data_IF_308229005794
#
_entry.id   IF_308229005794
#
_cell.length_a   1.000
_cell.length_b   1.000
_cell.length_c   1.000
_cell.angle_alpha   90.00
_cell.angle_beta   90.00
_cell.angle_gamma   90.00
#
_symmetry.space_group_name_H-M   'P 1'
#
loop_
_entity.id
_entity.type
_entity.pdbx_description
1 polymer ?
#
# COMPACT_ATOMS: atom_id res chain seq x y z
N UNK A 1 -23.51 -26.09 16.31
CA UNK A 1 -22.51 -25.94 15.25
C UNK A 1 -21.43 -24.35 15.60
N UNK A 2 -19.97 -25.11 15.69
CA UNK A 2 -19.22 -23.43 15.96
C UNK A 2 -19.07 -23.05 14.44
N UNK A 3 -18.48 -22.02 14.14
CA UNK A 3 -18.35 -20.96 12.64
C UNK A 3 -17.85 -21.35 12.45
N UNK A 4 -16.67 -22.42 12.47
CA UNK A 4 -15.69 -23.15 11.10
C UNK A 4 -16.73 -24.08 10.58
N UNK A 5 -17.61 -24.84 11.51
CA UNK A 5 -18.72 -26.23 10.65
C UNK A 5 -19.62 -24.85 9.79
N UNK A 6 -20.66 -24.44 10.33
CA UNK A 6 -21.51 -23.39 9.75
C UNK A 6 -21.00 -22.68 8.71
N UNK A 7 -19.73 -22.58 8.39
CA UNK A 7 -18.60 -21.95 7.56
C UNK A 7 -18.92 -22.92 6.42
N UNK A 8 -17.66 -24.30 6.42
CA UNK A 8 -17.89 -24.86 5.68
C UNK A 8 -19.10 -25.75 4.94
N UNK A 9 -20.24 -25.80 5.80
CA UNK A 9 -21.59 -26.36 5.44
C UNK A 9 -22.36 -25.33 4.37
N UNK A 10 -21.92 -23.57 4.46
CA UNK A 10 -22.12 -23.03 3.38
C UNK A 10 -21.17 -22.85 2.21
N UNK A 11 -20.14 -23.36 2.32
CA UNK A 11 -19.25 -23.60 1.40
C UNK A 11 -19.32 -25.01 0.34
N UNK A 12 -19.80 -25.71 1.10
CA UNK A 12 -20.34 -27.31 0.50
C UNK A 12 -21.54 -27.05 -0.05
N UNK A 13 -22.94 -26.51 0.26
CA UNK A 13 -24.11 -26.19 -0.12
C UNK A 13 -23.84 -24.88 -1.47
N UNK A 14 -23.23 -24.22 -1.33
CA UNK A 14 -23.28 -23.03 -2.36
C UNK A 14 -22.13 -23.20 -3.20
N UNK A 15 -20.85 -24.25 -3.23
CA UNK A 15 -20.17 -24.57 -4.77
C UNK A 15 -18.85 -23.82 -4.34
N UNK A 16 -18.77 -22.77 -3.20
CA UNK A 16 -17.61 -21.75 -3.28
C UNK A 16 -16.00 -22.31 -3.16
N UNK A 17 -15.37 -21.58 -2.78
CA UNK A 17 -13.67 -21.32 -3.10
C UNK A 17 -13.32 -22.40 -1.53
N UNK A 18 -13.33 -23.23 -0.46
CA UNK A 18 -12.64 -23.58 0.47
C UNK A 18 -11.80 -23.05 0.99
N UNK A 19 -10.40 -22.65 -0.44
CA UNK A 19 -9.30 -21.96 -0.31
C UNK A 19 -9.29 -20.35 0.44
N UNK A 20 -10.55 -19.44 0.51
CA UNK A 20 -10.74 -18.22 0.84
C UNK A 20 -10.64 -18.01 2.37
N UNK A 21 -10.78 -17.26 2.61
CA UNK A 21 -10.65 -16.54 4.25
C UNK A 21 -12.09 -16.71 4.38
N UNK A 22 -12.89 -17.10 5.64
CA UNK A 22 -14.32 -16.98 6.03
C UNK A 22 -14.68 -15.89 5.89
N UNK A 23 -14.52 -14.50 6.40
CA UNK A 23 -14.95 -13.52 5.34
C UNK A 23 -15.05 -13.32 4.24
N UNK A 24 -14.75 -13.81 3.40
CA UNK A 24 -14.93 -13.97 1.90
C UNK A 24 -15.81 -15.08 1.70
N UNK A 25 -15.64 -15.86 2.54
CA UNK A 25 -16.52 -17.17 1.79
C UNK A 25 -17.76 -16.86 2.52
N UNK A 26 -17.85 -16.10 3.52
CA UNK A 26 -19.40 -15.57 4.21
C UNK A 26 -19.98 -14.51 2.95
N UNK A 27 -18.86 -13.19 2.50
CA UNK A 27 -19.56 -12.65 2.07
C UNK A 27 -20.18 -12.99 0.69
N UNK A 28 -19.42 -14.05 -0.41
CA UNK A 28 -19.85 -14.37 -1.44
C UNK A 28 -21.25 -15.24 -1.54
N UNK A 29 -21.60 -16.33 0.08
CA UNK A 29 -22.65 -16.64 0.26
C UNK A 29 -23.65 -15.39 0.33
N UNK A 30 -23.67 -14.34 0.76
CA UNK A 30 -24.79 -13.76 1.09
C UNK A 30 -25.04 -13.18 -0.13
N UNK A 31 -23.70 -12.91 -1.78
CA UNK A 31 -24.06 -12.35 -2.68
C UNK A 31 -25.06 -13.47 -3.66
N UNK A 32 -24.92 -14.68 -3.40
CA UNK A 32 -25.61 -15.64 -4.26
C UNK A 32 -26.72 -16.57 -3.67
N UNK A 33 -26.93 -15.62 -2.39
CA UNK A 33 -28.33 -15.85 -1.25
C UNK A 33 -29.02 -14.20 -1.56
N UNK A 34 -28.91 -13.83 -2.35
CA UNK A 34 -29.35 -12.64 -2.80
C UNK A 34 -29.55 -11.53 -1.68
N UNK A 35 -28.48 -11.70 -0.86
CA UNK A 35 -28.62 -11.10 1.08
C UNK A 35 -27.89 -9.47 0.59
N UNK A 36 -28.04 -8.90 0.97
CA UNK A 36 -27.60 -7.07 0.91
C UNK A 36 -26.72 -7.29 1.47
N UNK A 37 -25.19 -6.38 1.88
CA UNK A 37 -24.14 -6.23 2.69
C UNK A 37 -24.54 -5.68 4.06
N UNK A 38 -24.47 -6.55 5.08
CA UNK A 38 -24.35 -5.95 6.20
C UNK A 38 -23.09 -5.07 7.14
N UNK A 39 -22.82 -3.86 7.45
CA UNK A 39 -22.30 -3.03 8.15
C UNK A 39 -22.45 -3.46 9.55
N UNK A 40 -21.36 -3.52 10.34
CA UNK A 40 -21.49 -3.80 11.30
C UNK A 40 -22.75 -4.95 12.45
N UNK A 41 -22.60 -5.84 11.71
CA UNK A 41 -23.10 -7.18 12.08
C UNK A 41 -21.86 -8.49 12.10
N UNK A 42 -22.01 -8.81 13.38
CA UNK A 42 -20.62 -9.78 13.45
C UNK A 42 -21.16 -11.08 12.17
N UNK A 43 -19.58 -11.69 12.03
CA UNK A 43 -19.81 -12.46 11.56
C UNK A 43 -20.41 -14.11 11.70
N UNK A 44 -20.88 -14.35 12.77
CA UNK A 44 -21.97 -15.51 13.35
C UNK A 44 -22.99 -15.16 12.71
N UNK A 45 -23.13 -13.76 13.58
CA UNK A 45 -24.79 -13.34 12.70
C UNK A 45 -24.98 -13.30 10.89
N UNK A 46 -23.99 -13.19 10.31
CA UNK A 46 -24.11 -13.12 8.97
C UNK A 46 -23.90 -14.35 8.07
N UNK A 47 -23.73 -15.46 8.88
CA UNK A 47 -23.60 -16.94 8.76
C UNK A 47 -24.80 -17.30 8.86
N UNK A 48 -25.33 -17.25 10.14
CA UNK A 48 -27.05 -17.76 10.58
C UNK A 48 -27.97 -16.84 10.12
N UNK A 49 -27.55 -16.01 9.02
CA UNK A 49 -28.96 -15.18 8.28
C UNK A 49 -29.09 -16.21 6.72
N UNK A 50 -27.24 -16.35 6.30
CA UNK A 50 -27.24 -17.37 5.02
C UNK A 50 -27.79 -18.74 5.38
N UNK A 51 -27.83 -19.56 6.74
CA UNK A 51 -28.31 -20.66 6.63
C UNK A 51 -29.77 -20.71 7.06
N UNK A 52 -30.12 -19.70 7.77
CA UNK A 52 -31.88 -19.38 7.60
C UNK A 52 -32.14 -19.66 6.41
N UNK A 53 -31.89 -19.08 4.78
CA UNK A 53 -32.32 -18.57 3.55
C UNK A 53 -32.21 -20.53 3.30
N UNK A 54 -30.87 -20.84 3.46
CA UNK A 54 -31.16 -22.22 3.20
C UNK A 54 -31.92 -23.59 3.40
N UNK A 55 -32.35 -23.00 5.07
CA UNK A 55 -32.98 -23.96 6.04
C UNK A 55 -34.58 -23.80 5.11
N UNK A 56 -34.81 -22.77 4.13
CA UNK A 56 -36.31 -22.37 3.77
C UNK A 56 -36.96 -23.31 2.86
N UNK A 57 -36.10 -23.81 2.05
CA UNK A 57 -36.40 -24.00 0.58
C UNK A 57 -36.70 -25.31 0.65
N UNK A 58 -38.08 -26.01 0.50
CA UNK A 58 -39.14 -26.39 -0.44
C UNK A 58 -39.18 -25.90 -1.39
N UNK A 59 -38.93 -26.74 -3.10
CA UNK A 59 -39.12 -26.18 -3.73
C UNK A 59 -40.38 -25.52 -4.32
N UNK A 60 -40.21 -24.48 -4.83
CA UNK A 60 -41.16 -23.96 -6.00
C UNK A 60 -40.54 -23.87 -7.58
N UNK A 61 -41.31 -24.21 -8.31
CA UNK A 61 -41.10 -24.00 -9.99
C UNK A 61 -40.55 -22.69 -10.38
N UNK A 62 -39.15 -22.40 -11.44
CA UNK A 62 -39.34 -21.25 -11.98
C UNK A 62 -40.01 -21.12 -13.13
N UNK A 63 -40.75 -20.31 -13.62
CA UNK A 63 -41.51 -19.45 -14.65
C UNK A 63 -40.94 -18.30 -15.10
N UNK A 64 -40.56 -17.96 -16.18
CA UNK A 64 -39.69 -16.81 -16.79
C UNK A 64 -40.66 -15.85 -16.64
N UNK A 65 -40.31 -14.32 -16.30
CA UNK A 65 -41.20 -13.70 -16.80
C UNK A 65 -40.52 -12.51 -17.80
N UNK A 66 -41.68 -12.18 -18.97
CA UNK A 66 -41.39 -10.88 -20.04
C UNK A 66 -41.23 -9.84 -19.49
N UNK A 67 -40.56 -8.88 -19.96
CA UNK A 67 -40.46 -7.26 -19.61
C UNK A 67 -41.36 -6.73 -20.98
N UNK A 68 -42.12 -5.80 -20.48
CA UNK A 68 -42.84 -5.07 -21.37
C UNK A 68 -42.84 -3.61 -20.57
N UNK A 69 -41.97 -2.64 -21.27
CA UNK A 69 -42.26 -1.33 -20.84
C UNK A 69 -43.51 -0.19 -21.22
N UNK A 70 -43.66 0.52 -20.51
CA UNK A 70 -44.69 1.57 -21.16
C UNK A 70 -44.11 2.53 -20.37
N UNK A 71 -44.05 4.12 -21.12
CA UNK A 71 -43.52 5.23 -20.58
C UNK A 71 -44.96 6.00 -21.17
N UNK A 72 -45.42 7.01 -19.61
CA UNK A 72 -46.54 7.77 -19.90
C UNK A 72 -45.69 8.86 -19.23
N UNK A 73 -46.06 10.59 -20.11
CA UNK A 73 -45.85 11.96 -19.59
C UNK A 73 -46.88 12.93 -19.20
N UNK A 74 -46.93 13.91 -18.09
CA UNK A 74 -48.02 14.57 -18.42
C UNK A 74 -47.89 15.64 -16.95
N UNK A 75 -47.45 16.72 -17.66
CA UNK A 75 -48.08 17.90 -16.97
C UNK A 75 -49.82 18.33 -17.43
N UNK A 76 -50.16 19.61 -16.76
CA UNK A 76 -49.33 21.06 -16.47
C UNK A 76 -50.15 22.03 -15.73
N UNK A 77 -49.79 22.77 -15.18
CA UNK A 77 -50.21 24.47 -15.05
C UNK A 77 -51.52 24.74 -14.03
N UNK A 78 -51.12 25.53 -12.91
CA UNK A 78 -51.73 26.98 -12.87
C UNK A 78 -51.09 28.51 -12.12
N UNK A 79 -51.14 29.34 -12.68
CA UNK A 79 -50.92 31.10 -12.03
C UNK A 79 -52.32 31.57 -12.03
N UNK A 80 -52.23 33.06 -10.68
CA UNK A 80 -52.01 33.69 -11.34
C UNK A 80 -51.52 34.62 -9.74
N UNK A 81 -51.62 36.10 -9.54
CA UNK A 81 -50.87 37.12 -9.88
C UNK A 81 -50.79 38.55 -8.69
N UNK A 82 -49.66 39.05 -8.95
CA UNK A 82 -49.87 40.51 -8.28
C UNK A 82 -48.48 41.05 -8.38
N UNK A 83 -48.59 42.52 -8.59
CA UNK A 83 -47.67 42.88 -8.93
C UNK A 83 -47.86 44.41 -7.61
N UNK A 84 -46.70 45.45 -7.05
CA UNK A 84 -45.79 46.26 -8.09
C UNK A 84 -44.54 46.48 -7.20
N UNK A 85 -42.94 47.21 -8.19
CA UNK A 85 -42.03 47.46 -7.83
C UNK A 85 -42.05 48.83 -7.06
N UNK A 86 -40.30 49.53 -7.44
CA UNK A 86 -39.12 49.55 -6.71
C UNK A 86 -38.79 50.82 -6.17
N UNK A 87 -37.20 51.21 -6.14
CA UNK A 87 -36.17 50.70 -6.38
C UNK A 87 -35.14 51.00 -5.35
N UNK A 88 -33.55 50.44 -5.33
CA UNK A 88 -32.58 50.78 -5.11
C UNK A 88 -31.65 50.17 -5.69
N UNK A 89 -30.47 51.01 -6.65
CA UNK A 89 -29.43 50.45 -7.33
C UNK A 89 -28.09 50.13 -6.38
N UNK A 90 -27.45 48.94 -7.20
CA UNK A 90 -26.11 49.45 -6.43
C UNK A 90 -25.17 48.08 -7.29
N UNK A 91 -24.33 48.62 -8.53
CA UNK A 91 -23.36 48.12 -9.38
C UNK A 91 -22.20 47.60 -8.52
N UNK A 92 -21.82 46.87 -8.91
CA UNK A 92 -20.29 46.02 -8.44
C UNK A 92 -19.70 45.53 -9.43
N UNK A 93 -18.50 45.65 -10.23
CA UNK A 93 -17.74 45.54 -11.39
C UNK A 93 -17.39 43.82 -11.66
N UNK A 94 -17.62 43.01 -12.48
CA UNK A 94 -17.35 41.84 -12.73
C UNK A 94 -15.91 42.17 -13.01
N UNK A 95 -14.74 41.29 -12.64
CA UNK A 95 -13.40 41.31 -12.88
C UNK A 95 -13.77 39.77 -13.58
N UNK A 96 -13.34 39.24 -15.15
CA UNK A 96 -12.82 38.18 -15.58
C UNK A 96 -11.99 37.53 -14.88
N UNK A 97 -12.07 36.58 -14.22
CA UNK A 97 -11.26 35.41 -14.06
C UNK A 97 -11.06 34.48 -14.63
N UNK A 98 -9.41 34.47 -15.82
CA UNK A 98 -9.25 33.47 -15.79
C UNK A 98 -9.07 31.98 -15.65
N UNK A 99 -10.17 31.73 -15.95
CA UNK A 99 -9.70 30.05 -15.30
C UNK A 99 -9.26 29.49 -15.98
N UNK A 100 -7.56 28.86 -15.86
CA UNK A 100 -6.63 28.14 -16.17
C UNK A 100 -6.85 27.25 -15.96
N UNK A 101 -7.38 25.76 -16.53
CA UNK A 101 -7.60 24.88 -16.20
C UNK A 101 -6.41 23.80 -16.28
N UNK A 102 -5.70 23.67 -14.90
CA UNK A 102 -4.87 22.60 -14.62
C UNK A 102 -5.41 21.43 -14.97
N UNK A 103 -4.70 20.76 -16.25
CA UNK A 103 -5.37 19.40 -16.49
C UNK A 103 -4.56 18.44 -15.70
N UNK A 104 -5.39 17.68 -14.59
CA UNK A 104 -4.57 17.13 -13.52
C UNK A 104 -4.05 15.74 -14.04
N UNK A 105 -2.57 15.66 -14.74
CA UNK A 105 -2.58 13.96 -14.59
C UNK A 105 -2.40 13.47 -13.34
N UNK A 106 -3.25 12.41 -13.32
CA UNK A 106 -3.44 11.39 -12.11
C UNK A 106 -2.53 10.54 -11.73
N UNK A 107 -2.05 10.11 -10.78
CA UNK A 107 -0.87 9.48 -10.52
C UNK A 107 -1.03 8.18 -11.03
N UNK A 108 -0.08 8.44 -11.93
CA UNK A 108 -0.28 6.65 -12.62
C UNK A 108 -0.03 5.39 -11.14
N UNK A 109 -1.01 4.70 -11.22
CA UNK A 109 -0.62 3.67 -10.30
C UNK A 109 0.52 2.77 -10.95
N UNK A 110 1.91 2.49 -10.38
CA UNK A 110 2.99 2.07 -10.79
C UNK A 110 2.55 0.23 -11.04
N UNK A 111 2.04 0.24 -11.76
CA UNK A 111 1.79 -1.30 -12.28
C UNK A 111 3.18 -2.49 -12.34
N UNK A 112 3.06 -2.86 -11.56
CA UNK A 112 4.05 -3.94 -11.17
C UNK A 112 3.92 -5.18 -12.27
N UNK A 113 4.73 -5.31 -13.36
CA UNK A 113 4.69 -6.43 -14.06
C UNK A 113 4.19 -7.63 -13.50
N UNK A 114 3.34 -8.35 -14.09
CA UNK A 114 2.47 -9.96 -13.60
C UNK A 114 3.96 -10.44 -13.83
N UNK A 115 5.18 -10.67 -14.60
CA UNK A 115 6.42 -11.59 -14.55
C UNK A 115 7.43 -10.62 -15.02
N UNK A 116 8.36 -11.19 -14.20
CA UNK A 116 9.86 -10.76 -14.42
C UNK A 116 10.77 -11.64 -14.50
N UNK A 117 11.53 -11.70 -15.63
CA UNK A 117 12.67 -12.69 -15.90
C UNK A 117 13.98 -11.86 -14.61
N UNK A 118 14.47 -12.99 -14.04
CA UNK A 118 15.50 -12.88 -13.20
C UNK A 118 17.04 -12.74 -13.90
N UNK A 119 16.77 -11.53 -14.68
CA UNK A 119 18.02 -10.92 -15.55
C UNK A 119 18.95 -9.62 -14.83
N UNK A 120 20.00 -9.79 -14.41
CA UNK A 120 20.07 -8.36 -14.15
C UNK A 120 20.93 -7.70 -14.96
N UNK A 121 21.27 -6.56 -14.86
CA UNK A 121 21.50 -5.44 -15.57
C UNK A 121 22.80 -5.23 -16.20
N UNK A 122 23.88 -6.70 -15.96
CA UNK A 122 25.27 -6.97 -16.31
C UNK A 122 25.14 -8.06 -17.10
N UNK A 123 23.87 -8.68 -17.66
CA UNK A 123 23.68 -9.48 -18.47
C UNK A 123 23.72 -10.93 -17.66
N UNK A 124 23.95 -10.92 -16.29
CA UNK A 124 24.14 -12.32 -16.05
C UNK A 124 22.11 -12.28 -15.47
N UNK A 125 22.23 -14.09 -15.17
CA UNK A 125 21.10 -14.49 -14.48
C UNK A 125 20.91 -15.04 -13.43
N UNK A 126 19.70 -15.10 -12.47
CA UNK A 126 19.19 -16.08 -11.16
C UNK A 126 18.98 -16.88 -11.51
N UNK A 127 18.97 -18.11 -11.42
CA UNK A 127 18.69 -19.75 -11.27
C UNK A 127 18.83 -20.06 -9.69
N UNK A 128 17.89 -21.50 -10.32
CA UNK A 128 17.95 -22.02 -8.63
C UNK A 128 18.69 -23.60 -8.63
N UNK A 129 19.52 -23.74 -7.72
CA UNK A 129 20.04 -25.20 -7.59
C UNK A 129 19.37 -26.28 -7.96
N UNK A 130 19.41 -27.00 -8.28
CA UNK A 130 18.65 -28.53 -8.13
C UNK A 130 18.58 -28.83 -6.95
N UNK A 131 19.19 -28.91 -5.92
CA UNK A 131 19.18 -29.75 -5.12
C UNK A 131 18.46 -28.98 -3.98
N UNK A 132 17.56 -30.18 -3.27
CA UNK A 132 16.64 -29.35 -2.09
C UNK A 132 17.19 -28.99 -0.88
N UNK A 133 17.06 -28.57 0.17
CA UNK A 133 17.36 -28.67 1.27
C UNK A 133 16.49 -28.25 2.30
N UNK A 134 16.53 -28.95 3.79
CA UNK A 134 15.10 -28.64 4.19
C UNK A 134 15.00 -27.47 5.05
N UNK A 135 14.04 -26.80 5.10
CA UNK A 135 13.47 -25.46 5.35
C UNK A 135 12.56 -25.31 6.56
N UNK A 136 13.03 -26.42 7.61
CA UNK A 136 12.25 -27.04 8.75
C UNK A 136 10.82 -27.02 8.48
N UNK A 137 10.07 -28.03 9.17
CA UNK A 137 8.88 -28.51 9.47
C UNK A 137 8.51 -29.32 8.20
N UNK A 138 9.40 -30.28 7.72
CA UNK A 138 9.06 -30.76 6.54
C UNK A 138 9.02 -29.58 5.32
N UNK A 139 9.06 -28.33 5.20
CA UNK A 139 9.10 -27.29 4.37
C UNK A 139 10.79 -27.33 3.36
N UNK A 140 10.62 -27.40 2.09
CA UNK A 140 11.79 -27.25 0.94
C UNK A 140 11.61 -26.13 0.75
N UNK A 141 13.61 -26.07 0.52
CA UNK A 141 13.94 -25.10 -0.47
C UNK A 141 14.86 -25.00 -1.21
N UNK A 142 14.56 -24.00 -2.14
CA UNK A 142 16.10 -24.16 -2.81
C UNK A 142 16.84 -23.15 -2.79
N UNK A 143 18.18 -22.98 -3.25
CA UNK A 143 18.92 -21.70 -3.21
C UNK A 143 19.27 -21.39 -4.16
N UNK A 144 19.70 -20.21 -4.32
CA UNK A 144 19.70 -19.53 -5.48
C UNK A 144 20.86 -19.27 -6.00
N UNK A 145 21.49 -19.55 -7.37
CA UNK A 145 22.41 -19.76 -8.04
C UNK A 145 22.79 -17.99 -9.42
N UNK A 146 24.00 -17.37 -9.12
CA UNK A 146 24.37 -16.76 -10.86
C UNK A 146 24.45 -18.43 -12.11
N UNK A 147 23.79 -17.53 -12.81
CA UNK A 147 23.88 -17.98 -14.20
C UNK A 147 23.71 -17.01 -15.19
N UNK A 148 23.50 -17.68 -16.81
CA UNK A 148 23.41 -16.12 -18.10
C UNK A 148 22.07 -15.79 -17.91
N UNK A 149 21.84 -14.79 -18.29
CA UNK A 149 20.45 -14.36 -18.76
C UNK A 149 19.41 -15.55 -19.58
N UNK A 150 20.15 -16.11 -20.47
CA UNK A 150 19.48 -17.27 -20.81
C UNK A 150 18.64 -18.37 -20.05
N UNK A 151 19.57 -18.61 -19.23
CA UNK A 151 18.87 -19.65 -17.74
C UNK A 151 18.09 -19.10 -16.48
N UNK A 152 17.82 -18.09 -16.75
CA UNK A 152 17.51 -17.35 -15.41
C UNK A 152 15.93 -17.71 -15.31
N UNK A 153 15.36 -17.54 -14.03
CA UNK A 153 14.26 -18.35 -13.94
C UNK A 153 13.22 -17.06 -14.16
N UNK A 154 12.07 -17.34 -14.41
CA UNK A 154 11.04 -15.96 -14.24
C UNK A 154 9.86 -16.18 -13.29
N UNK A 155 9.85 -15.12 -12.28
CA UNK A 155 8.82 -15.06 -11.07
C UNK A 155 7.70 -14.07 -11.41
N UNK A 156 6.65 -14.30 -10.60
CA UNK A 156 5.53 -13.52 -10.80
C UNK A 156 5.18 -12.61 -9.00
N UNK A 157 4.61 -11.45 -9.14
CA UNK A 157 4.95 -10.92 -8.01
C UNK A 157 2.77 -10.90 -7.57
N UNK A 158 2.54 -11.63 -6.74
CA UNK A 158 0.93 -11.92 -6.52
C UNK A 158 0.80 -10.66 -5.66
N UNK A 159 -0.64 -10.23 -5.52
CA UNK A 159 -1.36 -9.12 -5.21
C UNK A 159 -0.97 -8.78 -3.74
N UNK A 160 -0.47 -10.05 -2.61
CA UNK A 160 0.16 -9.63 -1.10
C UNK A 160 1.93 -9.65 -1.72
N UNK A 161 2.28 -9.65 -2.81
CA UNK A 161 4.29 -9.19 -2.81
C UNK A 161 5.04 -10.77 -2.31
N UNK A 162 4.31 -11.97 -3.42
CA UNK A 162 4.78 -13.01 -2.83
C UNK A 162 5.55 -13.10 -3.78
N UNK A 163 6.71 -13.73 -3.79
CA UNK A 163 7.53 -13.65 -5.90
C UNK A 163 7.78 -15.02 -5.66
N UNK A 164 6.87 -15.71 -6.58
CA UNK A 164 6.62 -17.21 -7.03
C UNK A 164 7.36 -17.74 -8.38
N UNK A 165 8.27 -18.63 -8.30
CA UNK A 165 8.61 -19.31 -9.51
C UNK A 165 7.87 -19.27 -10.31
N UNK A 166 7.52 -19.03 -11.68
CA UNK A 166 6.96 -18.95 -12.62
C UNK A 166 7.15 -19.43 -13.87
N UNK A 167 8.30 -19.75 -14.31
CA UNK A 167 9.33 -20.70 -15.23
C UNK A 167 10.77 -20.65 -15.41
N UNK A 168 11.21 -21.30 -15.51
CA UNK A 168 13.12 -21.60 -16.18
C UNK A 168 13.73 -22.71 -14.47
N UNK A 169 12.68 -23.31 -13.59
CA UNK A 169 12.35 -24.22 -13.00
C UNK A 169 11.85 -25.66 -12.43
N UNK A 170 11.86 -26.59 -12.22
CA UNK A 170 10.79 -27.89 -12.05
C UNK A 170 10.15 -27.25 -11.20
N UNK A 171 10.03 -26.23 -10.15
CA UNK A 171 9.28 -25.98 -9.07
C UNK A 171 8.28 -24.88 -9.56
N UNK A 172 7.56 -24.71 -10.45
CA UNK A 172 6.75 -23.27 -10.88
C UNK A 172 5.38 -23.75 -10.02
N UNK A 173 5.06 -22.42 -9.18
CA UNK A 173 4.10 -22.36 -8.53
C UNK A 173 3.49 -22.80 -6.91
N UNK A 174 4.65 -23.41 -6.92
CA UNK A 174 5.45 -24.31 -5.65
C UNK A 174 6.05 -22.99 -4.35
N UNK A 175 7.04 -22.42 -5.18
CA UNK A 175 7.69 -22.20 -4.00
C UNK A 175 7.75 -20.41 -3.81
N UNK A 176 7.54 -19.80 -2.90
CA UNK A 176 8.19 -17.93 -3.07
C UNK A 176 9.47 -17.81 -2.80
N UNK A 177 10.04 -16.53 -2.96
CA UNK A 177 11.16 -15.93 -2.42
C UNK A 177 10.77 -15.79 -0.80
N UNK A 178 11.71 -16.46 0.31
CA UNK A 178 11.60 -16.19 1.52
C UNK A 178 13.07 -16.02 2.47
N UNK A 179 12.25 -14.97 3.09
CA UNK A 179 13.30 -14.57 3.98
C UNK A 179 13.83 -15.61 5.50
N UNK A 180 14.51 -16.21 5.61
CA UNK A 180 14.54 -17.28 6.59
C UNK A 180 14.09 -17.20 7.85
N UNK A 181 13.81 -17.72 8.84
CA UNK A 181 13.24 -16.38 10.21
C UNK A 181 12.83 -15.53 10.42
N UNK A 182 12.16 -14.78 9.10
CA UNK A 182 11.18 -13.59 8.80
C UNK A 182 12.21 -12.19 9.70
N UNK A 183 13.86 -12.53 9.70
CA UNK A 183 13.99 -10.60 10.10
C UNK A 183 14.64 -10.42 9.18
N UNK A 184 14.62 -9.05 8.55
CA UNK A 184 15.27 -8.65 7.88
C UNK A 184 16.43 -7.83 8.26
N UNK A 185 17.09 -7.93 8.57
CA UNK A 185 18.84 -8.34 8.37
C UNK A 185 19.86 -8.38 7.32
N UNK A 186 21.13 -7.69 6.99
CA UNK A 186 21.81 -7.56 6.23
C UNK A 186 22.86 -9.06 6.58
N UNK A 187 23.23 -9.32 5.58
CA UNK A 187 23.96 -10.51 5.26
C UNK A 187 23.08 -12.20 5.53
N UNK A 188 21.42 -12.23 5.72
CA UNK A 188 20.67 -13.01 5.69
C UNK A 188 20.66 -13.46 4.63
N UNK A 189 20.88 -14.86 4.77
CA UNK A 189 20.82 -15.77 3.38
C UNK A 189 18.95 -15.85 2.60
N UNK A 190 19.05 -15.41 1.37
CA UNK A 190 18.06 -15.59 0.50
C UNK A 190 17.69 -17.10 0.35
N UNK A 191 16.60 -17.52 0.05
CA UNK A 191 16.36 -19.03 -1.19
C UNK A 191 14.72 -18.95 -1.43
N UNK A 192 14.39 -19.43 -2.01
CA UNK A 192 12.98 -20.00 -2.68
C UNK A 192 12.44 -21.62 -2.00
N UNK A 193 11.24 -20.80 -1.19
CA UNK A 193 10.91 -22.35 0.04
C UNK A 193 9.24 -22.75 -0.45
N UNK A 194 8.61 -23.78 0.23
CA UNK A 194 7.50 -23.94 0.05
C UNK A 194 6.75 -23.67 1.33
N UNK A 195 7.16 -22.50 1.84
CA UNK A 195 6.77 -21.96 3.28
C UNK A 195 5.40 -21.08 2.83
N UNK A 196 5.29 -20.74 1.57
CA UNK A 196 4.03 -19.98 0.97
C UNK A 196 2.90 -20.38 1.22
N UNK A 197 2.55 -21.89 1.06
CA UNK A 197 1.17 -22.86 1.19
C UNK A 197 0.95 -22.95 2.33
N UNK A 198 1.62 -22.06 3.64
CA UNK A 198 0.88 -21.81 4.90
C UNK A 198 1.58 -20.72 5.59
N UNK A 199 1.74 -20.11 4.82
CA UNK A 199 2.24 -18.69 5.18
C UNK A 199 2.64 -17.10 4.47
N UNK A 200 1.77 -17.66 3.85
CA UNK A 200 1.39 -16.18 2.61
C UNK A 200 1.33 -15.45 2.88
N UNK A 201 0.82 -14.75 3.86
CA UNK A 201 0.59 -13.50 4.64
C UNK A 201 1.62 -12.95 5.49
N UNK A 202 2.78 -13.90 5.80
CA UNK A 202 3.71 -13.47 6.54
C UNK A 202 4.55 -12.34 6.28
N UNK A 203 5.41 -11.26 6.90
CA UNK A 203 6.15 -10.62 6.21
C UNK A 203 7.13 -10.96 5.54
N UNK A 204 7.80 -12.25 6.14
CA UNK A 204 9.07 -12.67 5.06
C UNK A 204 8.85 -12.78 4.33
N UNK A 205 7.50 -13.11 3.63
CA UNK A 205 7.46 -13.06 2.12
C UNK A 205 6.96 -12.47 1.15
N UNK A 206 6.67 -10.90 1.82
CA UNK A 206 6.35 -9.95 1.33
C UNK A 206 7.49 -9.30 0.56
N UNK A 207 7.62 -8.91 -0.29
CA UNK A 207 8.79 -8.32 -1.37
C UNK A 207 7.96 -7.04 -2.20
N UNK A 208 8.90 -6.44 -2.56
CA UNK A 208 8.43 -5.19 -3.30
C UNK A 208 9.74 -5.17 -4.72
N UNK A 209 9.17 -4.93 -6.20
CA UNK A 209 10.09 -4.79 -7.23
C UNK A 209 10.31 -2.99 -6.82
N UNK A 210 11.23 -2.75 -6.98
CA UNK A 210 11.89 -1.19 -7.20
C UNK A 210 12.11 -0.75 -8.47
N UNK A 211 10.86 -0.37 -8.81
CA UNK A 211 10.94 0.43 -10.36
C UNK A 211 11.27 1.16 -10.61
N UNK A 212 12.12 2.08 -9.69
CA UNK A 212 13.27 3.65 -9.94
C UNK A 212 14.62 2.65 -10.02
N UNK A 213 15.10 1.61 -9.43
CA UNK A 213 16.45 1.00 -8.96
C UNK A 213 16.98 -0.33 -9.80
N UNK A 214 15.61 -1.29 -9.90
CA UNK A 214 15.73 -2.75 -10.21
C UNK A 214 15.52 -4.01 -9.25
N UNK A 215 16.07 -3.19 -7.82
CA UNK A 215 16.11 -3.75 -7.14
C UNK A 215 15.28 -4.73 -6.32
N UNK A 216 15.03 -6.05 -5.60
CA UNK A 216 13.94 -6.51 -5.36
C UNK A 216 14.11 -6.41 -3.62
N UNK A 217 13.80 -5.56 -2.52
CA UNK A 217 13.06 -5.68 -1.37
C UNK A 217 11.96 -6.15 -0.93
N UNK A 218 12.52 -6.83 0.77
CA UNK A 218 11.37 -6.55 1.64
C UNK A 218 10.43 -5.93 1.87
N UNK A 219 9.01 -5.85 1.85
CA UNK A 219 8.19 -4.81 2.28
C UNK A 219 8.70 -4.28 3.82
N UNK A 220 8.69 -4.97 4.67
CA UNK A 220 8.99 -4.47 5.81
C UNK A 220 10.64 -4.20 6.57
N UNK A 221 11.20 -4.11 5.62
CA UNK A 221 12.52 -3.64 5.77
C UNK A 221 13.40 -2.79 3.87
N UNK A 222 12.56 -1.78 3.63
CA UNK A 222 12.60 -1.25 2.58
C UNK A 222 14.25 -0.63 2.01
N UNK A 223 14.66 -0.20 2.66
CA UNK A 223 16.20 -0.19 3.02
C UNK A 223 17.66 -1.34 2.74
N UNK A 224 16.83 -2.44 2.66
CA UNK A 224 17.57 -3.61 2.15
C UNK A 224 17.36 -4.56 1.10
N UNK A 225 17.76 -4.64 0.20
CA UNK A 225 17.59 -5.75 -0.64
C UNK A 225 17.87 -7.28 -1.26
N UNK A 226 18.05 -7.60 -2.69
CA UNK A 226 18.67 -8.72 -2.52
C UNK A 226 20.11 -8.22 -3.47
N UNK A 227 21.42 -8.87 -2.57
CA UNK A 227 22.13 -9.00 -2.63
C UNK A 227 23.06 -10.50 -2.98
N UNK A 228 24.37 -10.39 -3.54
CA UNK A 228 25.07 -11.25 -4.28
C UNK A 228 26.59 -11.11 -3.60
N UNK A 229 27.23 -12.00 -2.90
CA UNK A 229 28.82 -11.71 -2.24
C UNK A 229 29.23 -13.02 -2.48
N UNK A 230 28.78 -14.30 -2.23
CA UNK A 230 28.95 -15.72 -2.15
C UNK A 230 27.40 -16.66 -2.70
N UNK A 231 26.40 -16.19 -1.93
CA UNK A 231 25.35 -16.58 -1.98
C UNK A 231 24.29 -15.10 -1.74
N UNK A 232 23.05 -15.69 -2.73
CA UNK A 232 22.08 -14.61 -2.36
C UNK A 232 21.49 -14.58 -1.00
N UNK A 233 21.86 -13.48 -0.54
CA UNK A 233 21.71 -12.57 0.69
C UNK A 233 21.19 -11.48 1.07
N UNK A 234 20.43 -10.70 2.25
CA UNK A 234 19.94 -9.34 2.29
C UNK A 234 21.31 -8.41 2.21
N UNK A 235 21.59 -7.40 1.22
CA UNK A 235 21.75 -6.21 1.22
C UNK A 235 21.62 -4.85 1.74
N UNK A 236 22.23 -3.45 1.69
CA UNK A 236 21.82 -2.34 1.95
C UNK A 236 21.44 -2.13 0.64
N UNK A 237 20.28 -1.13 -0.16
CA UNK A 237 20.68 -0.57 -1.30
C UNK A 237 21.96 0.06 -2.38
N UNK A 238 22.53 0.55 -1.55
CA UNK A 238 23.94 1.14 -1.69
C UNK A 238 25.07 0.05 -1.90
N UNK A 239 24.99 -1.10 -1.47
CA UNK A 239 26.00 -2.00 -1.70
C UNK A 239 26.24 -2.28 -2.99
N UNK A 240 27.57 -2.14 -3.64
CA UNK A 240 28.11 -3.01 -5.00
C UNK A 240 27.54 -4.46 -4.63
N UNK A 241 27.11 -4.85 -4.40
CA UNK A 241 26.21 -5.88 -4.47
C UNK A 241 25.16 -6.21 -4.97
N UNK A 242 24.11 -5.02 -4.43
CA UNK A 242 23.12 -5.04 -4.82
C UNK A 242 22.27 -5.42 -5.95
N UNK A 243 21.61 -6.49 -6.46
CA UNK A 243 21.48 -6.95 -7.45
C UNK A 243 19.91 -6.15 -7.95
N UNK A 244 20.55 -5.65 -9.32
CA UNK A 244 19.48 -4.68 -9.77
C UNK A 244 19.66 -5.33 -11.35
N UNK A 245 17.82 -5.85 -11.20
CA UNK A 245 17.13 -6.28 -12.47
C UNK A 245 17.07 -5.29 -13.75
N UNK A 246 16.92 -6.02 -14.82
CA UNK A 246 16.63 -5.60 -16.07
C UNK A 246 14.85 -5.79 -15.95
N UNK A 247 14.18 -4.18 -15.91
CA UNK A 247 13.25 -3.98 -15.93
C UNK A 247 12.71 -4.51 -17.20
N UNK A 248 11.18 -4.72 -17.86
CA UNK A 248 10.44 -4.81 -19.06
C UNK A 248 10.41 -3.51 -19.98
N UNK A 249 10.81 -3.59 -21.09
CA UNK A 249 10.86 -2.33 -21.86
C UNK A 249 9.48 -1.73 -21.97
N UNK A 250 9.40 -0.61 -21.41
CA UNK A 250 7.89 -0.08 -21.13
C UNK A 250 7.49 0.80 -20.21
N UNK A 251 8.23 -0.46 -18.67
CA UNK A 251 8.68 -0.17 -17.31
C UNK A 251 9.15 1.19 -17.06
N UNK A 252 10.34 1.86 -17.82
CA UNK A 252 11.08 2.59 -17.89
C UNK A 252 10.69 3.80 -17.80
N UNK A 253 10.59 4.87 -16.87
CA UNK A 253 10.33 5.87 -16.78
C UNK A 253 11.44 7.04 -17.68
N UNK A 254 10.73 7.38 -18.39
CA UNK A 254 11.40 7.68 -19.94
C UNK A 254 11.83 9.48 -18.94
N UNK A 255 13.30 9.68 -18.31
CA UNK A 255 13.89 10.41 -18.40
C UNK A 255 14.49 11.44 -19.53
N UNK A 256 13.51 12.29 -20.08
CA UNK A 256 13.65 12.61 -21.34
C UNK A 256 14.21 14.32 -20.73
N UNK A 257 15.65 14.34 -20.46
CA UNK A 257 15.81 15.61 -19.88
C UNK A 257 17.28 15.69 -20.22
N UNK A 258 17.94 16.15 -21.09
CA UNK A 258 19.45 16.20 -20.94
C UNK A 258 19.87 17.09 -20.23
N UNK A 259 20.43 16.80 -19.26
CA UNK A 259 21.24 17.63 -18.13
C UNK A 259 22.29 16.58 -17.72
N UNK A 260 23.43 16.98 -17.40
CA UNK A 260 24.29 15.98 -16.67
C UNK A 260 24.34 15.95 -15.51
N UNK A 261 25.02 14.29 -14.82
CA UNK A 261 24.18 13.89 -13.90
C UNK A 261 24.78 14.17 -12.43
N UNK A 262 24.17 15.08 -12.29
CA UNK A 262 23.76 15.72 -10.40
C UNK A 262 22.66 15.14 -9.45
N UNK A 263 21.79 14.97 -10.15
CA UNK A 263 20.73 14.57 -9.16
C UNK A 263 20.28 13.04 -9.12
N UNK A 264 21.34 11.44 -9.76
CA UNK A 264 20.84 10.53 -9.66
C UNK A 264 21.19 10.22 -8.27
N UNK A 265 22.25 10.44 -7.67
CA UNK A 265 22.63 10.30 -6.43
C UNK A 265 22.23 10.92 -5.31
N UNK A 266 20.89 11.19 -5.49
CA UNK A 266 20.45 12.12 -4.09
C UNK A 266 19.70 10.33 -3.42
N UNK A 267 19.60 9.86 -4.62
CA UNK A 267 18.54 8.15 -4.22
C UNK A 267 19.09 7.46 -3.32
N UNK A 268 20.55 7.12 -2.93
CA UNK A 268 20.98 6.37 -2.57
C UNK A 268 21.50 6.09 -1.87
N UNK A 269 21.47 7.48 -0.94
CA UNK A 269 22.27 7.22 0.93
C UNK A 269 21.61 7.67 1.90
N UNK A 270 19.78 6.77 2.10
CA UNK A 270 19.56 6.80 2.99
C UNK A 270 19.04 5.34 3.65
N UNK A 271 20.21 4.97 4.93
CA UNK A 271 19.93 3.92 5.30
C UNK A 271 18.97 3.99 6.33
N UNK A 272 17.49 3.18 6.16
CA UNK A 272 16.49 3.24 6.61
C UNK A 272 15.74 4.35 7.71
N UNK A 273 16.49 5.64 6.77
CA UNK A 273 15.66 7.11 6.90
C UNK A 273 14.73 7.14 6.03
N UNK A 274 13.62 7.84 6.22
CA UNK A 274 12.35 8.20 5.60
C UNK A 274 12.74 9.22 4.66
N UNK A 275 12.19 9.45 3.30
CA UNK A 275 12.59 10.60 2.43
C UNK A 275 11.56 11.93 3.14
N UNK A 276 12.12 12.54 2.57
CA UNK A 276 10.74 14.32 2.99
C UNK A 276 9.79 14.12 2.28
N UNK A 277 10.24 14.13 0.82
CA UNK A 277 9.26 13.70 -0.10
C UNK A 277 8.24 12.87 0.02
N UNK A 278 8.10 11.56 0.89
CA UNK A 278 7.65 11.00 1.56
C UNK A 278 6.26 11.61 2.80
N UNK A 279 7.01 12.27 3.12
CA UNK A 279 6.49 13.32 4.61
C UNK A 279 4.99 13.97 3.63
N UNK A 280 5.01 14.57 2.81
CA UNK A 280 4.34 15.55 1.50
C UNK A 280 2.99 15.31 1.83
N UNK A 281 2.04 15.71 2.47
CA UNK A 281 0.50 15.92 2.63
C UNK A 281 0.18 16.28 3.74
N UNK A 282 -1.11 15.87 4.18
CA UNK A 282 -2.19 16.33 5.66
C UNK A 282 -1.70 15.29 6.76
N UNK A 283 -1.46 16.51 7.70
CA UNK A 283 -1.20 15.36 9.14
C UNK A 283 -2.08 15.53 10.36
N UNK A 284 -2.07 15.05 11.07
CA UNK A 284 -3.05 15.61 12.42
C UNK A 284 -1.74 15.14 13.25
N UNK A 285 -1.65 15.72 14.21
CA UNK A 285 -0.66 15.49 15.53
C UNK A 285 -1.29 15.94 16.70
N UNK A 286 -1.00 14.91 17.80
CA UNK A 286 -1.87 15.11 19.01
C UNK A 286 -0.74 14.85 20.64
N UNK A 287 -0.90 15.55 21.41
CA UNK A 287 -0.21 15.04 22.51
C UNK A 287 -0.87 14.38 23.34
N UNK A 288 -0.39 12.81 23.87
CA UNK A 288 -0.54 11.99 25.09
C UNK A 288 -0.49 12.33 26.01
N UNK A 289 -1.28 12.04 27.50
CA UNK A 289 -2.54 11.62 27.45
C UNK A 289 -3.48 13.22 26.99
N UNK A 290 -2.66 13.98 26.85
CA UNK A 290 -3.86 15.09 26.95
C UNK A 290 -4.49 15.48 25.66
N UNK A 291 -5.51 15.11 24.88
CA UNK A 291 -5.76 15.43 23.37
C UNK A 291 -6.64 16.87 23.66
N UNK A 292 -6.41 17.67 24.02
CA UNK A 292 -6.73 18.86 24.01
C UNK A 292 -6.00 20.15 23.40
N UNK A 293 -4.72 19.23 23.02
CA UNK A 293 -3.54 19.96 21.92
C UNK A 293 -3.53 18.81 21.24
N UNK A 294 -3.99 19.26 19.62
CA UNK A 294 -3.56 18.94 18.68
C UNK A 294 -3.65 19.71 17.58
N UNK A 295 -2.57 19.39 16.08
CA UNK A 295 -2.60 20.17 15.32
C UNK A 295 -2.79 19.17 13.63
N UNK A 296 -3.67 20.15 12.86
CA UNK A 296 -3.95 19.44 11.61
C UNK A 296 -2.96 20.78 10.69
N UNK A 297 -2.09 19.68 9.72
CA UNK A 297 -1.14 20.44 9.12
C UNK A 297 -0.89 20.15 8.13
N UNK A 298 -0.38 20.73 6.61
CA UNK A 298 0.23 20.03 5.82
C UNK A 298 2.19 20.20 5.54
N UNK A 299 2.51 19.57 5.66
CA UNK A 299 3.80 18.95 5.58
C UNK A 299 4.59 19.00 3.88
N UNK A 300 5.43 20.07 3.92
CA UNK A 300 6.42 19.91 2.59
C UNK A 300 7.39 20.14 2.73
N UNK A 301 8.21 19.14 1.65
CA UNK A 301 9.73 18.63 2.10
C UNK A 301 10.11 19.83 1.07
N UNK A 302 10.89 20.51 1.85
CA UNK A 302 11.93 21.64 1.69
C UNK A 302 13.31 21.01 0.75
N UNK A 303 14.29 20.04 1.36
CA UNK A 303 15.10 19.72 0.82
C UNK A 303 15.51 17.99 1.54
N UNK A 304 16.12 17.68 1.28
CA UNK A 304 16.52 15.69 2.02
C UNK A 304 16.26 15.73 3.65
N UNK A 305 16.66 16.83 4.07
CA UNK A 305 16.71 16.64 5.76
C UNK A 305 15.84 18.19 5.89
N UNK A 306 14.91 18.56 5.59
CA UNK A 306 13.88 19.58 6.20
C UNK A 306 12.61 19.83 5.53
N UNK A 307 11.76 19.55 5.80
CA UNK A 307 10.44 20.14 6.14
C UNK A 307 9.63 21.23 6.74
N UNK A 308 9.06 21.91 5.96
CA UNK A 308 7.89 23.07 6.18
C UNK A 308 6.82 22.20 6.77
N UNK A 309 5.98 22.64 7.52
CA UNK A 309 4.68 22.05 8.26
C UNK A 309 3.87 23.79 8.45
N UNK A 310 2.91 23.87 7.48
CA UNK A 310 1.64 24.79 7.42
C UNK A 310 0.61 23.90 8.06
N UNK A 311 -0.10 25.17 9.20
CA UNK A 311 -1.02 24.08 9.88
C UNK A 311 -1.86 24.83 10.53
N UNK A 312 -3.00 24.68 11.46
CA UNK A 312 -4.05 25.20 12.87
C UNK A 312 -3.57 23.91 13.50
N UNK A 313 -2.72 24.43 14.98
CA UNK A 313 -2.92 24.16 16.36
C UNK A 313 -3.97 24.16 17.01
N UNK A 314 -4.82 23.41 17.79
CA UNK A 314 -5.73 23.80 18.34
C UNK A 314 -5.12 23.94 20.31
N UNK A 315 -4.75 24.66 20.52
CA UNK A 315 -4.31 24.49 21.67
C UNK A 315 -6.09 24.85 23.02
N UNK A 316 -5.91 24.33 23.61
CA UNK A 316 -7.17 23.82 24.09
C UNK A 316 -8.49 24.83 23.85
N UNK A 317 -8.28 24.44 21.86
CA UNK A 317 -10.25 24.37 20.78
C UNK A 317 -9.45 25.44 20.44
N UNK A 318 -8.71 26.81 21.01
CA UNK A 318 -8.69 28.16 20.33
C UNK A 318 -7.42 27.24 18.73
N UNK A 319 -7.71 28.20 17.90
CA UNK A 319 -7.06 28.17 16.88
C UNK A 319 -5.65 28.52 16.46
N UNK A 320 -4.66 28.47 16.62
CA UNK A 320 -3.39 28.97 16.22
C UNK A 320 -3.21 28.78 14.87
N UNK A 321 -3.22 29.34 13.92
CA UNK A 321 -2.28 28.81 12.71
C UNK A 321 -0.75 29.29 12.83
N UNK A 322 -0.05 28.55 12.62
CA UNK A 322 1.38 27.74 12.59
C UNK A 322 2.04 28.00 11.01
N UNK A 323 3.21 28.04 10.74
CA UNK A 323 4.06 28.11 9.75
C UNK A 323 5.92 27.76 10.11
N UNK A 324 5.69 26.48 10.19
CA UNK A 324 7.34 26.04 11.13
C UNK A 324 8.04 25.27 10.01
N UNK A 325 9.28 25.34 10.16
CA UNK A 325 10.57 24.73 9.69
C UNK A 325 11.19 23.53 10.67
N UNK A 326 11.50 22.44 10.15
CA UNK A 326 11.79 21.24 10.97
C UNK A 326 12.70 20.55 10.50
N UNK A 327 14.23 20.69 10.90
CA UNK A 327 15.59 19.75 10.60
C UNK A 327 15.29 18.55 10.87
N UNK A 328 15.90 17.78 9.75
CA UNK A 328 16.45 15.98 10.56
C UNK A 328 17.28 16.21 11.29
N UNK A 329 17.28 15.25 12.35
CA UNK A 329 18.60 15.00 13.44
C UNK A 329 19.03 13.99 12.39
N UNK A 330 20.67 14.10 11.69
CA UNK A 330 21.65 13.54 11.09
C UNK A 330 21.63 11.66 11.70
N UNK A 331 21.78 10.80 11.16
CA UNK A 331 21.57 10.02 11.15
C UNK A 331 19.93 8.82 11.86
N UNK A 332 18.53 9.94 11.69
CA UNK A 332 17.43 9.69 12.55
C UNK A 332 16.17 9.84 11.62
N UNK A 333 14.90 9.57 12.02
CA UNK A 333 13.66 10.38 11.21
C UNK A 333 13.41 11.28 12.39
N UNK A 334 13.77 11.78 13.22
CA UNK A 334 13.40 13.06 13.98
C UNK A 334 13.80 14.75 13.51
N UNK A 335 12.43 15.09 13.51
CA UNK A 335 12.09 16.30 12.66
C UNK A 335 12.29 17.06 14.21
N UNK A 336 12.79 18.18 14.06
CA UNK A 336 12.91 18.91 15.28
C UNK A 336 12.99 20.19 14.56
N UNK A 337 11.52 20.90 15.61
CA UNK A 337 11.73 22.70 15.68
C UNK A 337 12.46 23.58 15.79
N UNK A 338 12.86 24.61 14.72
CA UNK A 338 13.69 25.41 14.88
C UNK A 338 14.07 25.88 16.22
N UNK A 339 12.92 26.49 16.60
CA UNK A 339 12.98 27.78 17.58
C UNK A 339 12.79 26.77 19.33
N UNK A 340 12.40 25.24 19.03
CA UNK A 340 11.91 24.75 20.46
C UNK A 340 12.68 23.41 20.44
N UNK A 341 13.55 23.11 20.28
CA UNK A 341 14.39 21.97 20.04
C UNK A 341 13.47 20.00 20.92
N UNK A 342 12.94 20.47 22.19
CA UNK A 342 12.14 19.88 22.44
C UNK A 342 10.53 19.12 21.50
N UNK A 343 10.04 19.81 20.49
CA UNK A 343 8.91 19.98 19.95
C UNK A 343 9.40 19.14 18.90
N UNK A 344 9.99 17.30 18.88
CA UNK A 344 10.26 16.69 17.58
C UNK A 344 9.29 15.61 17.29
N UNK A 345 8.59 15.94 15.73
CA UNK A 345 7.92 14.63 15.45
C UNK A 345 9.43 13.32 14.90
N UNK A 346 8.57 12.36 14.99
CA UNK A 346 9.01 11.31 14.48
C UNK A 346 8.35 10.25 13.43
N UNK A 347 9.29 10.51 12.16
CA UNK A 347 8.76 9.52 10.87
C UNK A 347 8.89 8.21 10.82
N UNK A 348 9.09 7.41 11.54
CA UNK A 348 9.39 6.29 11.05
C UNK A 348 8.51 4.78 10.44
N UNK A 349 7.25 5.44 10.36
CA UNK A 349 6.20 4.55 9.13
C UNK A 349 5.17 5.64 8.88
N UNK A 350 5.45 5.69 7.17
CA UNK A 350 5.12 6.40 6.48
C UNK A 350 3.47 7.07 6.74
N UNK A 351 2.59 6.60 7.66
CA UNK A 351 1.09 6.51 8.11
C UNK A 351 0.74 7.31 9.28
N UNK A 352 1.07 6.64 10.23
CA UNK A 352 1.17 6.43 11.75
C UNK A 352 2.54 6.02 12.72
N UNK A 353 2.85 7.46 13.41
CA UNK A 353 3.60 7.44 14.14
C UNK A 353 3.94 8.14 15.53
N UNK A 354 4.27 7.12 16.66
CA UNK A 354 4.45 7.16 18.02
C UNK A 354 5.65 7.77 18.66
N UNK A 355 6.12 9.03 18.87
CA UNK A 355 7.11 9.11 19.74
C UNK A 355 6.99 9.88 20.75
N UNK A 356 8.05 10.20 21.79
CA UNK A 356 8.22 11.40 23.11
C UNK A 356 9.05 12.26 22.87
N UNK A 357 8.29 13.31 23.23
CA UNK A 357 9.36 14.84 23.53
C UNK A 357 10.31 14.11 23.76
N UNK A 358 11.34 15.30 23.15
CA UNK A 358 13.23 14.68 23.78
C UNK A 358 13.45 14.94 25.19
N UNK A 359 12.36 15.28 26.38
CA UNK A 359 12.46 15.73 27.77
C UNK A 359 11.73 14.15 28.06
N UNK A 360 10.58 13.38 27.22
CA UNK A 360 9.86 12.22 27.34
C UNK A 360 8.85 12.92 28.41
N UNK A 361 8.54 13.85 29.31
CA UNK A 361 7.25 14.16 29.70
C UNK A 361 6.21 13.89 29.09
N UNK A 362 6.01 13.74 28.04
CA UNK A 362 4.12 13.51 26.59
C UNK A 362 4.93 12.69 25.85
N UNK A 363 4.01 11.77 25.51
CA UNK A 363 3.72 11.01 24.13
C UNK A 363 3.37 12.12 22.74
N UNK A 364 3.70 11.79 21.79
CA UNK A 364 2.82 12.68 20.61
C UNK A 364 3.08 11.23 19.35
N UNK A 365 1.48 11.49 18.90
CA UNK A 365 0.94 10.73 18.02
C UNK A 365 0.84 11.59 16.44
N UNK A 366 1.54 10.86 15.80
CA UNK A 366 1.22 12.34 14.19
C UNK A 366 0.31 10.71 13.63
N UNK A 367 -0.67 11.45 12.68
CA UNK A 367 -0.99 10.34 11.89
C UNK A 367 -0.93 10.70 10.20
N UNK A 368 -1.19 10.42 9.15
CA UNK A 368 -1.02 10.83 8.11
C UNK A 368 -2.83 10.92 7.57
N UNK A 369 -3.65 11.99 6.81
CA UNK A 369 -5.00 12.02 6.61
C UNK A 369 -4.61 12.26 5.47
N UNK A 370 -3.97 12.37 4.01
CA UNK A 370 -3.86 12.10 3.19
C UNK A 370 -2.41 12.52 2.31
N UNK A 371 -1.55 11.81 1.58
CA UNK A 371 -0.81 12.11 0.93
C UNK A 371 -1.17 13.87 0.20
N UNK A 372 0.25 14.36 -0.50
CA UNK A 372 0.09 15.07 -1.22
C UNK A 372 0.07 14.64 -2.30
N UNK A 373 -0.82 14.97 -3.70
CA UNK A 373 -0.78 14.38 -4.81
C UNK A 373 0.52 14.78 -6.08
#
# INVERSE_FOLDING_TARGET
MILKEKTTFLVTQLGLDSGLPIVSQVAQARVQLGLAPKVGTSLVEQVDECLAILGRSAPQEITPMVVQGTVVRGTPACQPAGQPMPPAVSTQSITPVVAVQAVMAQPMATVQPDRLKLVLQDGRGIALESRTVDATHGRRAHFMRMTSAAEAIEVEFDSRGCVKVAAGHHVVGQHCLDNWHGRAAAGNRQHFSTWAQTHATHPSQQWTLNMADGTISPKNAPQLCLGWRNHSQLVTRSDPNALRFQLPAGSQISNSNNHPPARAEAYSNFAGRTSTEVLNGCWVASILPVPLIFAIYHNQSVGPDQVKACGIAFCFGLPCPFEEFRDRRAGTNKFVHLEDPNNVLTYDNPCFNLGCTEKRDCGLVTVRLCCHP
#
